data_IF_404103692413
#
_entry.id   IF_404103692413
#
_cell.length_a   1.000
_cell.length_b   1.000
_cell.length_c   1.000
_cell.angle_alpha   90.00
_cell.angle_beta   90.00
_cell.angle_gamma   90.00
#
_symmetry.space_group_name_H-M   'P 1'
#
loop_
_entity.id
_entity.type
_entity.pdbx_description
1 polymer ?
#
# COMPACT_ATOMS: atom_id res chain seq x y z
N UNK A 1 38.72 -48.10 32.56
CA UNK A 1 38.67 -46.52 32.39
C UNK A 1 37.59 -46.56 31.53
N UNK A 2 36.01 -45.93 32.04
CA UNK A 2 35.35 -45.96 30.86
C UNK A 2 34.97 -44.38 30.75
N UNK A 3 34.95 -44.02 29.29
CA UNK A 3 35.02 -42.85 29.26
C UNK A 3 33.34 -42.51 28.71
N UNK A 4 33.05 -41.73 29.60
CA UNK A 4 31.23 -40.72 29.73
C UNK A 4 31.53 -39.79 28.32
N UNK A 5 30.89 -39.86 27.48
CA UNK A 5 30.74 -39.59 26.29
C UNK A 5 29.39 -38.74 26.92
N UNK A 6 29.20 -37.49 26.95
CA UNK A 6 28.82 -36.26 27.26
C UNK A 6 28.62 -35.56 25.55
N UNK A 7 27.08 -36.31 25.30
CA UNK A 7 26.11 -35.53 24.19
C UNK A 7 25.65 -34.65 24.54
N UNK A 8 25.99 -33.81 24.49
CA UNK A 8 24.86 -32.60 24.49
C UNK A 8 24.44 -32.60 23.47
N UNK A 9 22.90 -32.40 23.59
CA UNK A 9 21.91 -32.48 22.77
C UNK A 9 22.05 -30.88 22.09
N UNK A 10 22.22 -30.83 20.89
CA UNK A 10 21.96 -29.44 20.09
C UNK A 10 20.25 -29.20 20.06
N UNK A 11 20.15 -28.48 21.17
CA UNK A 11 18.49 -27.94 20.85
C UNK A 11 17.97 -27.21 19.67
N UNK A 12 17.69 -28.45 18.60
CA UNK A 12 16.91 -27.86 17.48
C UNK A 12 15.72 -27.54 17.41
N UNK A 13 15.38 -26.35 16.96
CA UNK A 13 14.76 -25.18 17.05
C UNK A 13 13.41 -26.03 16.15
N UNK A 14 12.49 -26.70 16.75
CA UNK A 14 11.30 -27.06 16.21
C UNK A 14 10.61 -26.08 16.31
N UNK A 15 10.23 -25.16 15.33
CA UNK A 15 9.55 -24.29 14.64
C UNK A 15 8.17 -25.28 15.12
N UNK A 16 7.35 -24.97 16.30
CA UNK A 16 5.93 -25.57 15.86
C UNK A 16 5.13 -24.42 15.47
N UNK A 17 4.56 -24.60 13.93
CA UNK A 17 3.55 -23.15 13.30
C UNK A 17 2.92 -22.84 14.18
N UNK A 18 2.83 -21.92 14.91
CA UNK A 18 2.04 -20.70 15.21
C UNK A 18 0.66 -20.89 14.81
N UNK A 19 -0.65 -20.61 15.70
CA UNK A 19 -2.09 -20.64 15.08
C UNK A 19 -2.16 -19.01 14.05
N UNK A 20 -2.83 -19.44 13.35
CA UNK A 20 -3.35 -18.24 12.21
C UNK A 20 -3.21 -16.96 12.86
N UNK A 21 -3.84 -16.39 13.61
CA UNK A 21 -4.10 -15.39 14.92
C UNK A 21 -2.94 -14.92 15.55
N UNK A 22 -1.57 -15.93 15.57
CA UNK A 22 -0.49 -15.62 16.62
C UNK A 22 0.28 -14.83 14.93
N UNK A 23 0.22 -15.41 13.86
CA UNK A 23 1.33 -15.43 13.28
C UNK A 23 1.22 -14.37 12.42
N UNK A 24 -0.70 -13.60 12.23
CA UNK A 24 -0.79 -12.24 11.57
C UNK A 24 -0.44 -11.32 12.76
N UNK A 25 -0.54 -12.00 14.03
CA UNK A 25 0.11 -11.04 14.83
C UNK A 25 1.51 -10.59 15.35
N UNK A 26 2.15 -11.54 14.70
CA UNK A 26 3.67 -11.57 14.49
C UNK A 26 3.98 -10.68 13.20
N UNK A 27 3.74 -10.95 12.38
CA UNK A 27 3.46 -10.47 11.12
C UNK A 27 3.19 -8.78 10.94
N UNK A 28 1.76 -8.34 11.83
CA UNK A 28 1.89 -6.96 11.94
C UNK A 28 2.90 -6.31 12.51
N UNK A 29 3.40 -6.94 14.18
CA UNK A 29 4.44 -6.30 14.57
C UNK A 29 5.77 -5.82 14.00
N UNK A 30 6.11 -6.83 13.32
CA UNK A 30 7.44 -7.07 12.44
C UNK A 30 7.11 -5.62 11.05
N UNK A 31 5.85 -5.83 10.76
CA UNK A 31 5.45 -4.82 9.69
C UNK A 31 5.77 -3.52 10.11
N UNK A 32 4.95 -2.81 11.20
CA UNK A 32 5.22 -1.82 11.72
C UNK A 32 6.40 -1.79 12.42
N UNK A 33 7.51 -2.60 12.58
CA UNK A 33 9.02 -2.23 13.11
C UNK A 33 9.59 -1.92 11.69
N UNK A 34 9.09 -2.61 10.34
CA UNK A 34 9.81 -2.12 9.32
C UNK A 34 9.49 -0.75 8.59
N UNK A 35 8.35 -0.19 9.06
CA UNK A 35 8.17 1.54 8.97
C UNK A 35 8.80 2.05 9.56
N UNK A 36 9.85 1.77 10.47
CA UNK A 36 11.29 2.82 11.05
C UNK A 36 12.20 2.35 10.02
N UNK A 37 12.66 1.69 9.41
CA UNK A 37 13.93 1.42 8.59
C UNK A 37 13.41 1.83 6.68
N UNK A 38 12.22 1.68 6.69
CA UNK A 38 12.06 1.88 4.99
C UNK A 38 11.18 3.14 4.77
N UNK A 39 11.85 4.49 4.41
CA UNK A 39 11.18 5.43 4.61
C UNK A 39 9.57 5.67 2.83
N UNK A 40 8.42 6.03 3.25
CA UNK A 40 7.52 6.35 1.80
C UNK A 40 8.09 6.54 1.07
N UNK A 41 7.92 6.80 -0.12
CA UNK A 41 7.96 7.59 -1.07
C UNK A 41 6.93 7.71 -1.92
N UNK A 42 6.62 8.68 -3.05
CA UNK A 42 5.59 9.35 -3.50
C UNK A 42 5.82 9.56 -5.16
N UNK A 43 5.36 9.47 -5.65
CA UNK A 43 5.01 10.37 -7.23
C UNK A 43 4.07 11.31 -7.16
N UNK A 44 4.72 12.44 -7.94
CA UNK A 44 3.82 13.45 -8.29
C UNK A 44 2.73 12.86 -9.13
N UNK A 45 1.09 13.64 -8.78
CA UNK A 45 -0.14 12.94 -9.88
C UNK A 45 -0.39 14.10 -10.29
N UNK A 46 -0.45 13.47 -11.67
CA UNK A 46 -1.16 14.90 -12.46
C UNK A 46 -2.67 14.05 -12.73
N UNK A 47 -3.80 15.64 -12.54
CA UNK A 47 -5.24 14.93 -12.94
C UNK A 47 -6.20 16.01 -13.67
N UNK A 48 -6.75 16.06 -14.23
CA UNK A 48 -7.36 16.96 -15.31
C UNK A 48 -8.66 17.14 -15.25
N UNK A 49 -9.03 18.38 -14.90
CA UNK A 49 -10.43 19.29 -14.33
C UNK A 49 -11.01 19.80 -15.69
N UNK A 50 -11.90 19.07 -15.82
CA UNK A 50 -12.40 19.47 -16.93
C UNK A 50 -13.21 20.80 -16.95
N UNK A 51 -13.48 21.11 -15.67
CA UNK A 51 -14.23 22.23 -16.12
C UNK A 51 -12.68 24.15 -15.94
N UNK A 52 -12.37 23.49 -15.84
CA UNK A 52 -11.23 24.81 -16.00
C UNK A 52 -10.07 24.32 -17.11
N UNK A 53 -10.27 23.64 -18.11
CA UNK A 53 -9.42 22.78 -19.01
C UNK A 53 -7.61 22.79 -18.61
N UNK A 54 -7.67 22.47 -17.44
CA UNK A 54 -6.31 22.70 -16.50
C UNK A 54 -5.64 21.55 -16.01
N UNK A 55 -4.57 21.02 -16.08
CA UNK A 55 -3.91 20.10 -15.39
C UNK A 55 -3.82 20.02 -13.54
N UNK A 56 -3.93 19.69 -12.90
CA UNK A 56 -3.88 19.57 -11.66
C UNK A 56 -2.47 18.90 -11.42
N UNK A 57 -1.39 18.98 -10.85
CA UNK A 57 -0.43 18.20 -10.60
C UNK A 57 -0.50 18.48 -9.20
N UNK A 58 -0.46 17.25 -8.46
CA UNK A 58 -0.23 17.15 -6.69
C UNK A 58 0.88 16.74 -6.84
N UNK A 59 2.03 17.20 -5.95
CA UNK A 59 3.66 16.64 -5.63
C UNK A 59 3.22 15.76 -5.11
N UNK A 60 4.53 15.16 -4.12
CA UNK A 60 4.86 14.30 -3.46
C UNK A 60 4.61 14.66 -1.79
N UNK A 61 4.51 15.95 -2.15
CA UNK A 61 4.65 16.42 -0.84
C UNK A 61 3.15 17.50 -0.40
N UNK A 62 2.28 17.06 -1.18
CA UNK A 62 0.98 17.60 -1.10
C UNK A 62 0.74 19.02 -1.55
N UNK A 63 1.85 19.68 -2.25
CA UNK A 63 1.62 20.56 -2.83
C UNK A 63 0.64 20.69 -4.45
N UNK A 64 0.20 21.86 -4.71
CA UNK A 64 -1.07 21.61 -5.99
C UNK A 64 -0.17 23.03 -6.96
N UNK A 65 -0.09 22.33 -8.10
CA UNK A 65 0.38 23.28 -9.23
C UNK A 65 -0.57 23.14 -10.39
N UNK A 66 -0.97 24.08 -10.89
CA UNK A 66 -2.07 23.83 -12.19
C UNK A 66 -1.34 24.56 -13.23
N UNK A 67 -1.12 23.57 -14.11
CA UNK A 67 -0.63 23.92 -15.50
C UNK A 67 -2.02 23.86 -16.19
N UNK A 68 -2.04 24.40 -17.91
CA UNK A 68 -2.94 24.64 -18.87
C UNK A 68 -3.02 23.04 -19.40
N UNK A 69 -4.05 22.45 -19.61
CA UNK A 69 -4.23 21.26 -20.09
C UNK A 69 -4.19 21.01 -21.54
N UNK A 70 -2.76 21.16 -22.12
CA UNK A 70 -2.11 21.41 -23.64
C UNK A 70 -1.30 19.49 -23.15
N UNK A 71 -1.24 19.16 -24.68
CA UNK A 71 -0.29 18.05 -25.09
C UNK A 71 1.38 18.69 -25.18
N UNK A 72 1.57 19.90 -25.33
CA UNK A 72 3.18 20.45 -24.84
C UNK A 72 3.55 20.02 -23.30
N UNK A 73 2.49 20.64 -22.69
CA UNK A 73 3.03 20.25 -21.22
C UNK A 73 3.03 19.05 -20.54
N UNK A 74 2.18 17.78 -21.46
CA UNK A 74 2.16 16.13 -21.07
C UNK A 74 3.92 16.11 -21.24
N UNK A 75 4.16 16.27 -22.51
CA UNK A 75 5.19 15.79 -23.28
C UNK A 75 6.30 16.06 -22.11
N UNK A 76 6.52 17.85 -21.68
CA UNK A 76 7.47 18.42 -21.35
C UNK A 76 7.45 17.52 -19.71
N UNK A 77 6.37 16.89 -19.07
CA UNK A 77 6.11 16.04 -17.78
C UNK A 77 6.99 14.33 -18.41
N UNK A 78 6.89 14.13 -19.47
CA UNK A 78 7.21 13.01 -19.85
C UNK A 78 6.26 11.83 -19.97
N UNK A 79 4.94 12.65 -19.71
CA UNK A 79 3.57 11.62 -19.90
C UNK A 79 3.04 11.22 -21.53
N UNK A 80 3.39 10.34 -21.62
CA UNK A 80 3.21 9.60 -23.08
C UNK A 80 1.45 9.26 -23.43
N UNK A 81 1.29 10.54 -23.00
CA UNK A 81 -0.53 9.90 -23.40
C UNK A 81 -1.43 10.72 -23.98
N UNK A 82 -2.26 10.82 -24.97
CA UNK A 82 -2.93 11.95 -25.47
C UNK A 82 -3.84 12.71 -24.78
N UNK A 83 -3.41 14.29 -24.50
CA UNK A 83 -4.69 15.12 -24.09
C UNK A 83 -6.15 15.27 -24.34
N UNK A 84 -6.26 14.18 -25.37
CA UNK A 84 -8.00 14.02 -25.82
C UNK A 84 -8.36 13.06 -24.82
N UNK A 85 -7.65 12.32 -24.07
CA UNK A 85 -7.97 10.57 -23.38
C UNK A 85 -8.32 10.92 -22.11
N UNK A 86 -7.35 12.92 -22.11
CA UNK A 86 -8.25 13.39 -20.42
C UNK A 86 -9.40 14.50 -20.39
N UNK A 87 -9.47 14.99 -21.83
CA UNK A 87 -10.86 15.83 -22.12
C UNK A 87 -12.06 14.78 -22.73
N UNK A 88 -11.83 13.66 -23.25
CA UNK A 88 -12.93 13.06 -23.49
C UNK A 88 -13.57 12.32 -21.92
N UNK A 89 -12.76 12.04 -20.72
CA UNK A 89 -13.03 11.11 -19.91
C UNK A 89 -12.88 10.01 -19.51
N UNK A 90 -11.98 9.38 -20.86
CA UNK A 90 -11.27 8.29 -20.83
C UNK A 90 -10.00 7.85 -19.37
N UNK A 91 -9.40 8.92 -19.17
CA UNK A 91 -8.69 9.10 -18.04
C UNK A 91 -9.28 10.08 -16.70
N UNK A 92 -9.90 10.01 -15.70
CA UNK A 92 -10.33 10.60 -15.19
C UNK A 92 -10.24 10.50 -13.74
N UNK A 93 -8.86 9.60 -13.31
CA UNK A 93 -8.43 9.10 -12.28
C UNK A 93 -7.22 9.67 -12.20
N UNK A 94 -6.33 10.76 -11.03
CA UNK A 94 -4.93 10.69 -11.06
C UNK A 94 -3.96 9.71 -11.31
N UNK A 95 -3.03 10.21 -12.41
CA UNK A 95 -1.61 9.75 -13.07
C UNK A 95 -0.86 9.70 -12.52
N UNK A 96 0.44 8.80 -12.18
CA UNK A 96 1.80 9.38 -12.13
C UNK A 96 2.55 9.65 -12.79
N UNK A 97 3.21 11.04 -12.66
CA UNK A 97 4.16 11.72 -13.45
C UNK A 97 5.08 10.77 -13.17
N UNK A 98 6.02 10.51 -14.48
CA UNK A 98 7.56 9.62 -14.76
C UNK A 98 8.58 10.18 -14.20
N UNK A 99 9.50 9.72 -13.35
CA UNK A 99 10.45 10.92 -13.09
C UNK A 99 10.36 11.85 -11.68
N UNK A 100 9.06 11.81 -11.08
CA UNK A 100 9.08 12.33 -9.96
C UNK A 100 8.98 11.50 -8.80
N UNK A 101 10.12 10.48 -8.24
CA UNK A 101 9.87 9.61 -7.67
C UNK A 101 10.46 10.75 -6.22
N UNK A 102 9.72 10.95 -5.31
CA UNK A 102 10.35 11.55 -4.27
C UNK A 102 10.17 10.70 -3.00
N UNK A 103 11.37 10.55 -1.56
CA UNK A 103 11.18 10.08 -0.38
C UNK A 103 10.45 11.11 0.39
N UNK A 104 9.10 10.68 1.19
CA UNK A 104 8.72 11.58 1.98
C UNK A 104 8.94 11.59 3.30
N UNK A 105 8.63 12.33 3.89
CA UNK A 105 8.99 12.97 5.57
C UNK A 105 8.50 11.77 6.28
N UNK A 106 9.45 10.89 6.70
CA UNK A 106 9.22 9.20 7.29
C UNK A 106 7.88 9.89 8.47
N UNK A 107 6.41 9.03 8.45
CA UNK A 107 6.02 9.02 9.36
C UNK A 107 5.96 7.65 9.92
N UNK A 108 6.20 6.70 10.97
CA UNK A 108 6.52 5.52 10.79
C UNK A 108 5.10 5.36 11.81
N UNK A 109 4.46 3.88 11.44
CA UNK A 109 3.59 3.47 12.64
C UNK A 109 3.62 3.61 13.68
N UNK A 110 2.86 4.14 14.78
CA UNK A 110 2.49 3.92 16.25
C UNK A 110 2.60 2.83 16.84
N UNK A 111 2.94 2.58 17.92
CA UNK A 111 2.16 1.16 18.81
C UNK A 111 0.65 1.10 18.96
N UNK A 112 0.19 1.91 18.66
CA UNK A 112 -1.44 2.36 18.92
C UNK A 112 -1.92 2.13 17.57
N UNK A 113 -1.21 2.37 16.29
CA UNK A 113 -1.49 1.59 15.16
C UNK A 113 -1.75 -0.10 15.32
N UNK A 114 -1.38 -0.64 15.59
CA UNK A 114 -1.50 -2.02 15.47
C UNK A 114 -2.69 -2.41 16.47
N UNK A 115 -2.99 -1.93 17.36
CA UNK A 115 -4.55 -1.84 17.48
C UNK A 115 -5.76 -1.97 16.48
N UNK A 116 -5.50 -0.44 16.36
CA UNK A 116 -6.56 0.14 15.39
C UNK A 116 -6.25 -0.17 13.67
N UNK A 117 -5.46 -0.89 13.32
CA UNK A 117 -4.98 -1.70 11.96
C UNK A 117 -5.71 -2.85 12.31
N UNK A 118 -5.81 -3.58 13.14
CA UNK A 118 -6.44 -5.06 13.38
C UNK A 118 -7.75 -4.75 13.33
N UNK A 119 -8.78 -3.43 13.91
CA UNK A 119 -10.00 -3.26 13.75
C UNK A 119 -10.44 -2.75 12.60
N UNK A 120 -9.64 -2.21 11.85
CA UNK A 120 -9.70 -1.98 10.48
C UNK A 120 -9.98 -3.62 9.84
N UNK A 121 -8.54 -3.98 9.66
CA UNK A 121 -8.75 -5.03 9.02
C UNK A 121 -9.80 -6.22 9.20
N UNK A 122 -10.37 -5.90 10.48
CA UNK A 122 -11.34 -6.76 10.45
C UNK A 122 -12.21 -6.21 9.48
N UNK A 123 -12.76 -4.98 10.11
CA UNK A 123 -14.26 -4.00 9.17
C UNK A 123 -14.08 -4.36 7.30
N UNK A 124 -12.70 -4.30 7.03
CA UNK A 124 -12.54 -4.64 5.43
C UNK A 124 -12.83 -6.17 4.82
N UNK A 125 -12.59 -7.34 5.98
CA UNK A 125 -12.43 -8.13 5.78
C UNK A 125 -14.29 -8.47 5.85
N UNK A 126 -14.73 -7.68 6.51
CA UNK A 126 -16.17 -8.51 6.33
C UNK A 126 -17.25 -8.06 5.22
N UNK A 127 -16.41 -7.51 4.29
CA UNK A 127 -17.39 -7.12 2.44
C UNK A 127 -16.64 -9.02 1.95
N UNK A 128 -15.99 -9.54 2.32
CA UNK A 128 -15.60 -10.83 1.83
C UNK A 128 -16.16 -11.91 3.04
N UNK A 129 -16.57 -11.62 3.61
CA UNK A 129 -17.40 -12.21 4.64
C UNK A 129 -18.56 -12.58 4.64
N UNK A 130 -19.19 -12.06 4.48
CA UNK A 130 -20.95 -11.48 3.80
C UNK A 130 -20.45 -11.48 2.32
N UNK A 131 -19.83 -11.91 1.65
CA UNK A 131 -19.70 -12.24 0.30
C UNK A 131 -19.98 -13.79 0.20
N UNK A 132 -18.62 -14.04 0.72
CA UNK A 132 -18.76 -15.90 1.27
C UNK A 132 -20.32 -16.52 1.71
N UNK A 133 -20.99 -15.94 2.59
CA UNK A 133 -21.92 -16.14 3.47
C UNK A 133 -23.01 -16.50 2.74
N UNK A 134 -23.48 -15.11 1.83
CA UNK A 134 -24.48 -15.18 0.94
C UNK A 134 -24.42 -16.26 -0.07
N UNK A 135 -22.96 -16.40 -0.50
CA UNK A 135 -23.28 -16.75 -1.53
C UNK A 135 -22.62 -18.83 -1.41
N UNK A 136 -22.32 -18.89 -0.45
CA UNK A 136 -22.09 -20.36 0.35
C UNK A 136 -23.84 -20.91 1.02
N UNK A 137 -24.39 -19.62 1.86
CA UNK A 137 -25.53 -19.93 2.41
C UNK A 137 -26.63 -20.21 1.14
N UNK A 138 -26.30 -19.61 -0.28
CA UNK A 138 -27.90 -19.90 -1.39
C UNK A 138 -27.10 -20.91 -2.38
N UNK A 139 -25.76 -21.37 -2.34
CA UNK A 139 -25.36 -22.82 -2.54
C UNK A 139 -25.60 -24.13 -1.62
N UNK A 140 -25.81 -23.94 -0.45
CA UNK A 140 -26.16 -24.98 0.55
C UNK A 140 -27.33 -25.31 0.61
N UNK A 141 -28.31 -24.67 0.56
CA UNK A 141 -29.81 -25.09 0.21
C UNK A 141 -29.90 -25.84 -1.18
#
# INVERSE_FOLDING_TARGET
>A
SHTVSDNKEKKRFRLKMPGAFTILFILTIIAVLATWIVPAGAYSKLSYHAGAHEFKIVDAHNKTTTVPGTQDQLDKLGVKIDVNQFKSGAINKPISIPGTYERLKQKPAGPDQITTSMVNGTIEAVDVMVFILVLGGLIGV
#
